data_IF_122699937178
#
_entry.id   IF_122699937178
#
_cell.length_a   1.000
_cell.length_b   1.000
_cell.length_c   1.000
_cell.angle_alpha   90.00
_cell.angle_beta   90.00
_cell.angle_gamma   90.00
#
_symmetry.space_group_name_H-M   'P 1'
#
loop_
_entity.id
_entity.type
_entity.pdbx_description
1 polymer ?
#
# COMPACT_ATOMS: atom_id res chain seq x y z
N UNK A 1 9.51 -19.09 -9.88
CA UNK A 1 7.91 -18.68 -9.37
C UNK A 1 7.69 -17.44 -9.28
N UNK A 2 6.14 -17.27 -9.51
CA UNK A 2 5.99 -15.13 -9.95
C UNK A 2 5.46 -14.83 -8.25
N UNK A 3 6.30 -13.84 -8.03
CA UNK A 3 6.07 -12.99 -6.94
C UNK A 3 4.70 -12.56 -6.33
N UNK A 4 4.10 -12.71 -5.09
CA UNK A 4 3.13 -12.17 -4.84
C UNK A 4 3.22 -10.63 -5.16
N UNK A 5 2.30 -9.82 -5.93
CA UNK A 5 2.21 -8.43 -6.21
C UNK A 5 1.13 -7.88 -5.03
N UNK A 6 1.52 -6.37 -4.53
CA UNK A 6 0.98 -5.46 -3.42
C UNK A 6 0.70 -4.33 -3.96
N UNK A 7 -0.72 -4.04 -4.82
CA UNK A 7 -0.74 -2.77 -5.01
C UNK A 7 -1.11 -1.95 -3.80
N UNK A 8 -0.05 -0.65 -3.81
CA UNK A 8 -0.86 0.37 -2.90
C UNK A 8 -1.11 1.52 -3.24
N UNK A 9 -1.83 1.70 -3.34
CA UNK A 9 -2.93 3.05 -3.82
C UNK A 9 -2.99 4.02 -2.56
N UNK A 10 -3.56 5.25 -3.82
CA UNK A 10 -4.41 6.47 -2.72
C UNK A 10 -3.97 7.88 -2.75
N UNK A 11 -4.22 8.72 -2.10
CA UNK A 11 -4.56 9.98 -2.26
C UNK A 11 -2.84 10.64 -2.49
N UNK A 12 -2.33 12.11 -3.08
CA UNK A 12 -1.33 12.32 -2.56
C UNK A 12 -0.90 12.48 -1.05
N UNK A 13 0.02 12.34 -0.71
CA UNK A 13 0.43 12.85 0.87
C UNK A 13 -0.51 11.83 2.00
N UNK A 14 -1.05 10.78 1.58
CA UNK A 14 -1.95 9.41 2.59
C UNK A 14 -0.76 8.91 3.01
N UNK A 15 0.19 8.39 2.82
CA UNK A 15 1.18 7.67 3.55
C UNK A 15 1.28 6.14 2.82
N UNK A 16 1.51 6.27 1.44
CA UNK A 16 1.70 5.43 0.50
C UNK A 16 2.99 4.97 0.54
N UNK A 17 4.38 5.61 0.61
CA UNK A 17 5.40 5.39 0.20
C UNK A 17 5.71 5.16 2.18
N UNK A 18 5.13 5.80 2.75
CA UNK A 18 5.51 5.16 4.41
C UNK A 18 5.10 4.48 4.83
N UNK A 19 3.83 3.52 3.86
CA UNK A 19 3.40 1.89 4.25
C UNK A 19 4.82 1.61 3.54
N UNK A 20 4.91 1.83 2.53
CA UNK A 20 5.78 0.86 1.41
C UNK A 20 7.24 0.73 2.25
N UNK A 21 7.53 1.90 2.88
CA UNK A 21 9.13 1.82 3.98
C UNK A 21 8.62 0.88 5.10
N UNK A 22 7.55 0.96 5.75
CA UNK A 22 7.35 0.36 7.25
C UNK A 22 7.56 -1.31 6.66
N UNK A 23 6.73 -1.84 6.03
CA UNK A 23 6.14 -3.29 5.59
C UNK A 23 7.96 -3.40 5.18
N UNK A 24 8.67 -3.07 3.92
CA UNK A 24 10.09 -3.75 3.94
C UNK A 24 10.76 -3.83 5.22
N UNK A 25 11.04 -2.74 5.75
CA UNK A 25 11.36 -2.94 7.17
C UNK A 25 11.13 -4.29 7.90
N UNK A 26 10.00 -4.80 8.18
CA UNK A 26 9.46 -5.51 9.09
C UNK A 26 9.11 -6.69 8.09
N UNK A 27 9.40 -6.68 6.97
CA UNK A 27 8.86 -7.90 6.08
C UNK A 27 10.37 -9.10 5.11
N UNK A 28 11.22 -7.87 5.20
CA UNK A 28 12.75 -8.11 4.45
C UNK A 28 13.64 -9.47 4.73
N UNK A 29 13.16 -9.47 6.13
CA UNK A 29 14.28 -10.91 6.95
C UNK A 29 13.64 -11.69 6.61
N UNK A 30 12.50 -11.94 6.30
CA UNK A 30 11.87 -13.53 6.08
C UNK A 30 11.26 -13.36 4.52
N UNK A 31 10.74 -12.79 3.37
CA UNK A 31 10.66 -12.78 2.37
C UNK A 31 11.97 -11.97 1.44
N UNK A 32 12.16 -12.29 0.11
CA UNK A 32 12.99 -11.84 -0.75
C UNK A 32 11.90 -10.37 -1.41
N UNK A 33 12.16 -9.30 -0.84
CA UNK A 33 10.92 -7.81 -1.54
C UNK A 33 11.70 -7.54 -2.59
N UNK A 34 10.85 -6.90 -3.62
CA UNK A 34 11.01 -5.98 -4.79
C UNK A 34 9.62 -4.61 -4.31
N UNK A 35 10.61 -3.58 -4.88
CA UNK A 35 9.25 -2.33 -5.28
C UNK A 35 9.44 -1.82 -6.10
N UNK A 36 8.42 -1.63 -6.81
CA UNK A 36 8.47 -0.45 -8.06
C UNK A 36 7.13 0.54 -7.13
N UNK A 37 8.00 2.20 -7.62
CA UNK A 37 7.27 3.07 -7.32
C UNK A 37 6.94 4.09 -8.73
N UNK A 38 5.73 4.42 -8.40
CA UNK A 38 5.23 5.29 -9.72
C UNK A 38 5.11 6.60 -9.20
N UNK A 39 5.94 7.90 -9.82
CA UNK A 39 5.46 8.88 -10.04
C UNK A 39 5.52 9.49 -11.37
N UNK A 40 4.70 10.91 -11.39
CA UNK A 40 4.54 11.57 -12.69
C UNK A 40 5.71 12.41 -13.40
N UNK A 41 7.16 12.77 -12.66
CA UNK A 41 7.77 13.51 -13.09
C UNK A 41 8.91 12.83 -12.28
N UNK A 42 9.35 12.18 -11.64
CA UNK A 42 10.18 12.45 -10.27
C UNK A 42 10.38 11.20 -9.72
N UNK A 43 11.09 10.71 -9.05
CA UNK A 43 12.12 9.36 -8.41
C UNK A 43 12.06 9.36 -6.81
N UNK A 44 11.23 10.69 -6.63
CA UNK A 44 11.26 10.96 -4.89
C UNK A 44 11.12 9.89 -3.92
N UNK A 45 10.18 8.94 -4.24
CA UNK A 45 9.55 7.70 -3.43
C UNK A 45 10.69 7.02 -3.49
N UNK A 46 11.16 6.68 -4.86
CA UNK A 46 12.21 5.33 -4.67
C UNK A 46 13.33 5.92 -4.23
N UNK A 47 14.25 7.08 -3.93
CA UNK A 47 15.12 7.63 -3.43
C UNK A 47 14.68 7.55 -1.76
N UNK A 48 13.33 8.06 -1.43
CA UNK A 48 13.13 7.99 -0.57
C UNK A 48 13.00 6.34 0.32
N UNK A 49 12.94 5.42 -0.49
CA UNK A 49 12.66 4.16 0.24
C UNK A 49 14.58 3.71 0.14
N UNK A 50 15.47 4.07 -0.54
CA UNK A 50 16.72 4.01 -0.85
C UNK A 50 17.11 4.85 0.30
N UNK A 51 16.81 5.85 1.08
CA UNK A 51 17.32 6.78 1.64
C UNK A 51 16.90 5.78 3.45
N UNK A 52 16.01 5.97 3.70
CA UNK A 52 15.13 5.50 4.59
C UNK A 52 15.51 3.63 4.64
N UNK A 53 17.04 3.49 4.00
CA UNK A 53 17.27 1.76 4.17
C UNK A 53 15.82 0.73 4.26
N UNK A 54 14.76 1.24 3.49
CA UNK A 54 13.96 0.00 3.17
C UNK A 54 14.02 -1.15 2.66
N UNK A 55 15.04 -1.04 0.95
CA UNK A 55 15.57 -2.05 0.95
C UNK A 55 17.06 -1.83 0.02
N UNK A 56 18.26 -2.43 -0.33
CA UNK A 56 19.12 -2.37 -1.47
C UNK A 56 18.47 -1.51 -2.69
N UNK A 57 19.69 -0.37 -2.52
CA UNK A 57 18.97 0.05 -4.32
C UNK A 57 17.86 -0.41 -5.13
N UNK A 58 19.20 -1.76 -5.71
CA UNK A 58 18.97 -2.38 -6.83
C UNK A 58 17.50 -3.52 -7.06
N UNK A 59 17.02 -3.73 -5.40
CA UNK A 59 15.45 -3.93 -5.29
C UNK A 59 14.70 -2.91 -5.58
N UNK A 60 14.80 -1.17 -5.78
CA UNK A 60 13.68 -0.27 -5.63
C UNK A 60 14.12 0.01 -7.22
N UNK A 61 12.47 0.10 -8.01
CA UNK A 61 12.50 0.91 -9.09
C UNK A 61 11.54 1.97 -9.56
N UNK A 62 12.29 2.83 -9.58
CA UNK A 62 11.31 4.27 -9.28
C UNK A 62 11.01 4.45 -11.48
N UNK A 63 9.56 4.24 -11.11
CA UNK A 63 8.83 4.64 -12.62
C UNK A 63 8.14 5.98 -12.73
N UNK A 64 8.77 6.67 -13.74
CA UNK A 64 7.99 7.91 -14.04
C UNK A 64 6.90 7.57 -15.27
N UNK A 65 6.01 7.98 -15.16
CA UNK A 65 4.43 7.44 -15.96
C UNK A 65 4.51 8.81 -16.83
N UNK A 66 4.77 9.99 -16.61
CA UNK A 66 4.78 10.99 -17.47
C UNK A 66 3.11 11.55 -17.94
N UNK A 67 2.51 10.84 -16.62
CA UNK A 67 1.52 11.24 -17.37
C UNK A 67 -0.16 10.61 -16.38
N UNK A 68 -1.21 10.75 -16.41
CA UNK A 68 -2.31 10.40 -15.85
C UNK A 68 -1.85 9.08 -14.21
N UNK A 69 -1.92 9.48 -13.16
CA UNK A 69 -1.47 8.29 -12.38
C UNK A 69 -2.41 6.55 -12.65
N UNK A 70 -3.78 6.96 -12.98
CA UNK A 70 -4.61 5.95 -13.41
C UNK A 70 -3.98 5.10 -14.12
N UNK A 71 -3.76 5.14 -15.57
CA UNK A 71 -3.19 4.71 -16.65
C UNK A 71 -2.21 3.74 -16.43
N UNK A 72 -0.95 4.53 -15.63
CA UNK A 72 0.09 3.32 -15.70
C UNK A 72 -0.38 2.57 -15.04
N UNK A 73 -1.40 2.20 -14.00
CA UNK A 73 -1.21 0.93 -13.05
C UNK A 73 -2.64 0.19 -13.45
N UNK A 74 -3.38 1.25 -14.27
CA UNK A 74 -4.81 0.31 -14.85
C UNK A 74 -4.94 0.10 -16.24
N UNK A 75 -4.75 1.04 -17.06
CA UNK A 75 -5.15 1.00 -18.56
C UNK A 75 -3.94 0.84 -19.01
N UNK A 76 -2.78 1.24 -18.91
CA UNK A 76 -1.32 0.53 -19.07
C UNK A 76 -0.67 0.47 -18.38
N UNK A 77 -0.72 -1.03 -17.77
CA UNK A 77 0.50 -1.37 -16.57
C UNK A 77 1.91 -1.66 -17.16
N UNK A 78 2.03 -1.90 -18.53
CA UNK A 78 3.10 -2.42 -19.43
C UNK A 78 4.74 -1.76 -18.51
N UNK A 79 4.86 -0.76 -18.48
CA UNK A 79 5.80 0.13 -17.42
C UNK A 79 6.33 -0.43 -16.02
N UNK A 80 5.03 -0.98 -15.32
CA UNK A 80 5.45 -1.57 -14.06
C UNK A 80 5.57 -3.17 -14.28
N UNK A 81 5.05 -3.66 -15.40
CA UNK A 81 5.22 -4.82 -15.68
C UNK A 81 6.58 -5.65 -16.35
N UNK A 82 7.20 -4.15 -17.07
CA UNK A 82 8.76 -4.37 -17.07
C UNK A 82 9.58 -3.88 -16.06
N UNK A 83 9.11 -3.32 -15.24
CA UNK A 83 9.96 -2.96 -13.79
C UNK A 83 10.05 -3.97 -13.01
N UNK A 84 8.95 -5.36 -12.77
CA UNK A 84 8.81 -5.86 -12.39
C UNK A 84 9.23 -6.89 -12.89
N UNK A 85 9.64 -7.50 -14.17
CA UNK A 85 10.33 -8.53 -15.05
C UNK A 85 11.85 -8.24 -14.62
N UNK A 86 12.02 -6.69 -14.48
CA UNK A 86 13.40 -6.12 -14.53
C UNK A 86 13.83 -6.92 -13.14
N UNK A 87 13.49 -6.42 -11.79
CA UNK A 87 13.49 -7.17 -10.97
C UNK A 87 13.53 -9.19 -10.21
N UNK A 88 12.80 -9.30 -11.32
CA UNK A 88 12.76 -11.04 -11.13
C UNK A 88 13.85 -11.35 -12.30
N UNK A 89 14.51 -10.60 -12.95
CA UNK A 89 15.36 -11.01 -13.45
C UNK A 89 16.84 -11.24 -12.67
N UNK A 90 16.94 -10.10 -11.84
CA UNK A 90 18.12 -9.70 -10.74
C UNK A 90 17.55 -10.72 -9.67
N UNK A 91 16.63 -11.03 -8.80
CA UNK A 91 16.48 -11.33 -7.65
C UNK A 91 15.61 -12.77 -7.89
N UNK A 92 15.39 -13.71 -6.89
CA UNK A 92 14.35 -14.51 -7.00
C UNK A 92 13.57 -13.68 -5.36
N UNK A 93 12.35 -13.28 -6.05
CA UNK A 93 11.21 -12.61 -4.76
C UNK A 93 10.48 -13.58 -4.66
N UNK A 94 10.10 -13.06 -3.74
CA UNK A 94 8.83 -14.04 -2.91
C UNK A 94 7.08 -12.35 -2.92
N UNK A 95 7.85 -11.23 -2.76
CA UNK A 95 6.96 -10.48 -2.84
C UNK A 95 7.41 -9.09 -3.57
N UNK A 96 6.41 -8.37 -4.24
CA UNK A 96 6.54 -7.23 -4.87
C UNK A 96 5.44 -6.03 -4.89
N UNK A 97 6.05 -5.36 -3.98
CA UNK A 97 4.74 -3.86 -3.69
C UNK A 97 5.59 -3.32 -4.91
N UNK A 98 3.70 -2.79 -5.20
CA UNK A 98 3.92 -1.42 -6.22
C UNK A 98 2.91 -0.57 -6.10
N UNK A 99 3.86 0.75 -5.64
CA UNK A 99 3.13 1.72 -4.91
C UNK A 99 2.93 2.84 -6.19
N UNK A 100 1.50 2.85 -6.40
CA UNK A 100 0.83 3.88 -7.41
C UNK A 100 1.07 5.24 -7.42
N UNK A 101 1.12 6.37 -8.12
CA UNK A 101 1.29 7.50 -7.85
C UNK A 101 0.38 8.21 -7.32
N UNK A 102 0.12 9.29 -6.55
CA UNK A 102 -0.95 9.71 -5.70
C UNK A 102 -1.97 9.91 -6.48
N UNK A 103 -3.11 9.81 -6.05
CA UNK A 103 -4.67 9.99 -7.10
C UNK A 103 -5.83 10.09 -6.34
N UNK A 104 -6.57 10.49 -6.89
CA UNK A 104 -7.97 10.77 -6.26
C UNK A 104 -8.70 9.08 -5.62
N UNK A 105 -10.24 8.99 -5.20
CA UNK A 105 -10.96 8.51 -4.76
C UNK A 105 -11.27 6.98 -6.02
N UNK A 106 -10.63 7.38 -6.90
CA UNK A 106 -10.98 6.03 -8.31
C UNK A 106 -9.83 5.27 -8.22
N UNK A 107 -8.80 5.74 -7.82
CA UNK A 107 -7.60 4.95 -8.34
C UNK A 107 -7.57 3.57 -7.67
N UNK A 108 -7.25 2.38 -8.90
CA UNK A 108 -7.88 0.95 -9.04
C UNK A 108 -6.33 0.17 -9.80
N UNK A 109 -5.91 -0.70 -9.29
CA UNK A 109 -5.06 -1.41 -9.84
C UNK A 109 -5.67 -2.33 -11.26
N UNK A 110 -5.32 -2.69 -12.38
CA UNK A 110 -5.41 -3.41 -13.31
C UNK A 110 -4.86 -4.89 -12.56
N UNK A 111 -5.83 -5.88 -12.64
CA UNK A 111 -5.72 -7.44 -11.90
C UNK A 111 -4.86 -8.09 -12.62
N UNK A 112 -4.08 -7.16 -14.18
CA UNK A 112 -2.49 -7.95 -14.30
C UNK A 112 -1.60 -7.44 -13.99
N UNK A 113 -2.09 -6.64 -12.67
CA UNK A 113 -0.68 -6.43 -12.30
C UNK A 113 -0.13 -6.69 -10.74
N UNK A 114 -1.66 -6.53 -10.21
CA UNK A 114 -1.34 -7.04 -8.75
C UNK A 114 -2.59 -8.14 -8.48
N UNK A 115 -1.98 -8.90 -6.93
CA UNK A 115 -2.44 -9.76 -6.70
C UNK A 115 -3.85 -9.13 -5.58
N UNK A 116 -3.14 -7.98 -5.02
CA UNK A 116 -3.66 -7.76 -3.78
C UNK A 116 -3.55 -6.34 -3.82
N UNK A 117 -4.97 -5.52 -3.50
CA UNK A 117 -4.64 -3.70 -3.52
C UNK A 117 -5.27 -3.52 -1.80
N UNK A 118 -4.07 -2.80 -1.41
CA UNK A 118 -4.25 -1.82 -0.02
C UNK A 118 -4.60 -0.45 -0.54
N UNK A 119 -5.73 0.45 -0.12
CA UNK A 119 -5.80 1.67 -0.69
C UNK A 119 -5.71 2.38 0.80
N UNK A 120 -4.42 3.88 0.55
CA UNK A 120 -4.46 3.95 1.91
C UNK A 120 -5.19 5.85 1.85
N UNK A 121 -5.69 5.91 2.85
CA UNK A 121 -6.57 7.35 3.07
C UNK A 121 -5.68 7.78 4.67
N UNK A 122 -5.70 9.51 4.45
CA UNK A 122 -5.53 9.78 5.69
C UNK A 122 -6.24 10.67 6.46
N UNK A 123 -6.38 10.49 7.92
CA UNK A 123 -7.33 11.61 8.75
C UNK A 123 -7.37 13.12 8.43
N UNK A 124 -5.93 13.63 8.12
CA UNK A 124 -5.64 15.20 7.99
C UNK A 124 -6.58 15.68 6.54
N UNK A 125 -6.97 14.62 5.44
CA UNK A 125 -8.07 14.80 4.40
C UNK A 125 -9.70 15.30 4.90
N UNK A 126 -10.02 14.43 6.31
CA UNK A 126 -11.15 15.04 6.75
C UNK A 126 -11.65 13.75 6.97
N UNK A 127 -12.53 13.25 8.41
CA UNK A 127 -13.05 12.48 8.60
C UNK A 127 -14.57 12.00 7.78
N UNK A 128 -14.72 12.68 6.50
CA UNK A 128 -15.70 12.59 5.75
C UNK A 128 -15.25 11.88 4.72
N UNK A 129 -13.91 11.49 4.18
CA UNK A 129 -13.52 10.84 3.10
C UNK A 129 -13.84 9.36 2.79
N UNK A 130 -13.86 8.65 4.14
CA UNK A 130 -14.55 7.08 3.98
C UNK A 130 -16.08 7.25 3.25
N UNK A 131 -17.19 8.31 3.19
CA UNK A 131 -18.40 8.29 3.05
C UNK A 131 -18.26 8.71 1.30
N UNK A 132 -17.37 9.61 0.81
CA UNK A 132 -17.22 9.79 -0.09
C UNK A 132 -17.02 8.58 -1.58
N UNK A 133 -17.03 7.67 -0.72
CA UNK A 133 -16.67 6.09 -1.54
C UNK A 133 -15.74 6.17 -2.85
N UNK A 134 -16.33 5.58 -3.61
CA UNK A 134 -15.34 5.34 -5.14
C UNK A 134 -14.95 4.11 -4.89
N UNK A 135 -14.18 3.30 -5.70
CA UNK A 135 -14.16 1.96 -6.29
C UNK A 135 -12.70 1.64 -5.19
N UNK A 136 -11.16 2.71 -5.05
CA UNK A 136 -10.26 2.63 -3.53
C UNK A 136 -10.70 2.16 -2.80
N UNK A 137 -11.94 3.23 -1.82
CA UNK A 137 -12.72 3.08 -0.63
C UNK A 137 -13.41 1.74 -0.71
N UNK A 138 -14.25 1.45 -1.99
CA UNK A 138 -15.21 0.20 -1.40
C UNK A 138 -15.31 -1.32 -2.55
N UNK A 139 -13.74 -1.11 -2.89
CA UNK A 139 -12.91 -2.31 -3.76
C UNK A 139 -12.19 -2.97 -3.51
N UNK A 140 -11.13 -1.63 -2.64
CA UNK A 140 -9.60 -2.39 -1.89
C UNK A 140 -10.26 -4.06 -1.24
N UNK A 141 -8.79 -4.38 -1.37
CA UNK A 141 -8.92 -5.68 -0.62
C UNK A 141 -8.83 -5.27 1.10
N UNK A 142 -8.19 -4.12 1.24
CA UNK A 142 -7.97 -3.62 2.56
C UNK A 142 -7.95 -2.06 2.75
N UNK A 143 -8.96 -1.47 3.40
CA UNK A 143 -8.47 -0.20 3.72
C UNK A 143 -7.98 0.26 4.63
N UNK A 144 -6.86 1.41 4.30
CA UNK A 144 -5.98 1.89 5.52
C UNK A 144 -5.62 3.33 5.83
N UNK A 145 -6.28 3.62 6.68
CA UNK A 145 -6.90 4.92 7.48
C UNK A 145 -5.60 5.46 8.30
N UNK A 146 -4.69 6.32 7.63
CA UNK A 146 -3.78 6.95 8.57
C UNK A 146 -3.41 7.58 9.29
N UNK A 147 -2.66 8.43 9.81
CA UNK A 147 -2.15 9.19 10.75
C UNK A 147 -3.33 9.87 11.65
N UNK A 148 -3.99 8.45 12.10
CA UNK A 148 -5.12 8.76 13.53
C UNK A 148 -4.49 9.45 14.55
N UNK A 149 -3.49 9.84 14.79
CA UNK A 149 -2.47 10.82 16.41
C UNK A 149 -2.84 12.07 15.64
N UNK A 150 -3.15 12.51 14.27
CA UNK A 150 -3.83 13.93 13.85
C UNK A 150 -5.00 14.32 14.07
N UNK A 151 -5.84 13.21 13.82
CA UNK A 151 -7.10 13.68 14.20
C UNK A 151 -8.00 14.52 15.67
N UNK A 152 -7.57 14.72 16.50
CA UNK A 152 -7.70 16.01 17.17
C UNK A 152 -7.42 17.48 17.03
N UNK A 153 -6.19 17.50 15.61
CA UNK A 153 -5.13 18.88 15.58
C UNK A 153 -6.23 19.05 14.33
N UNK A 154 -6.58 18.13 13.17
CA UNK A 154 -7.73 18.76 12.34
C UNK A 154 -9.28 18.53 12.94
N UNK A 155 -9.17 18.21 13.48
CA UNK A 155 -10.66 18.43 13.76
C UNK A 155 -12.05 16.94 13.95
N UNK A 156 -11.26 15.92 13.12
CA UNK A 156 -11.49 15.10 12.42
C UNK A 156 -12.32 13.88 13.47
N UNK A 157 -12.92 13.45 13.21
CA UNK A 157 -13.85 12.19 14.50
C UNK A 157 -13.02 10.69 13.71
N UNK A 158 -12.76 9.87 14.32
CA UNK A 158 -12.58 8.47 13.81
C UNK A 158 -13.65 7.75 14.29
N UNK A 159 -14.53 7.73 15.28
CA UNK A 159 -15.71 7.54 15.26
C UNK A 159 -16.82 7.68 13.75
N UNK A 160 -16.84 8.70 13.57
CA UNK A 160 -17.15 8.80 11.83
C UNK A 160 -16.67 8.55 10.87
N UNK A 161 -15.31 8.33 11.31
CA UNK A 161 -14.29 6.94 10.04
C UNK A 161 -14.97 5.94 10.47
N UNK A 162 -14.80 5.40 11.34
CA UNK A 162 -14.87 3.86 11.47
C UNK A 162 -16.66 3.44 11.13
N UNK A 163 -17.69 4.38 11.41
CA UNK A 163 -18.98 4.20 10.93
C UNK A 163 -19.14 4.24 9.41
N UNK A 164 -18.65 5.34 8.49
CA UNK A 164 -18.27 5.55 7.72
C UNK A 164 -17.64 4.33 6.70
N UNK A 165 -16.80 3.93 7.22
CA UNK A 165 -15.98 3.24 6.26
C UNK A 165 -16.78 1.69 6.25
N UNK A 166 -17.34 1.00 7.97
CA UNK A 166 -18.18 -0.14 7.59
C UNK A 166 -19.22 0.00 6.82
N UNK A 167 -19.87 1.04 6.56
CA UNK A 167 -20.81 1.41 5.43
C UNK A 167 -21.03 1.32 4.40
N UNK A 168 -19.55 1.91 4.06
CA UNK A 168 -19.00 2.14 2.38
C UNK A 168 -18.37 0.71 2.07
N UNK A 169 -17.75 0.13 3.37
CA UNK A 169 -17.62 -1.77 2.65
C UNK A 169 -17.83 -2.79 2.84
N UNK A 170 -18.85 -3.04 3.48
CA UNK A 170 -19.29 -4.29 4.17
C UNK A 170 -18.93 -4.69 5.35
N UNK A 171 -18.63 -6.05 4.86
CA UNK A 171 -17.71 -7.07 5.26
C UNK A 171 -16.09 -6.64 4.97
N UNK A 172 -15.76 -5.72 3.94
CA UNK A 172 -14.39 -5.86 3.66
C UNK A 172 -13.32 -4.60 4.77
N UNK A 173 -12.19 -5.57 5.14
CA UNK A 173 -11.87 -5.00 6.47
C UNK A 173 -10.91 -3.64 6.10
N UNK A 174 -10.81 -3.22 7.33
CA UNK A 174 -10.16 -1.32 7.09
C UNK A 174 -9.02 -1.63 8.38
N UNK A 175 -8.39 -0.88 8.44
CA UNK A 175 -7.30 -0.47 9.30
C UNK A 175 -7.04 0.86 10.17
N UNK A 176 -7.18 0.91 10.87
CA UNK A 176 -6.81 2.50 11.48
C UNK A 176 -5.84 2.52 11.97
N UNK A 177 -4.34 3.27 11.27
CA UNK A 177 -3.09 3.46 11.60
C UNK A 177 -2.00 4.60 12.00
N UNK A 178 -1.28 4.45 13.01
CA UNK A 178 -0.28 6.13 13.01
C UNK A 178 1.18 5.34 12.67
N UNK A 179 1.42 5.25 11.07
CA UNK A 179 2.73 4.29 10.88
C UNK A 179 4.15 5.20 11.42
N UNK A 180 4.04 6.62 11.80
CA UNK A 180 5.08 6.97 12.55
C UNK A 180 5.67 6.47 13.68
N UNK A 181 4.44 6.06 14.65
CA UNK A 181 4.53 5.12 15.95
C UNK A 181 4.45 3.09 15.32
N UNK A 182 4.23 3.19 14.08
CA UNK A 182 3.84 1.60 13.38
C UNK A 182 2.40 0.72 14.52
N UNK A 183 1.77 2.22 14.50
CA UNK A 183 0.59 1.82 15.17
C UNK A 183 -0.54 0.43 13.96
N UNK A 184 -0.88 -0.24 14.23
CA UNK A 184 -1.79 -0.62 13.15
C UNK A 184 -1.17 -1.83 12.21
N UNK A 185 0.27 -1.31 12.36
CA UNK A 185 0.89 -1.78 10.91
C UNK A 185 0.73 -3.91 10.71
N UNK A 186 0.94 -4.33 11.92
CA UNK A 186 1.07 -5.57 12.17
C UNK A 186 -0.52 -6.53 11.44
N UNK A 187 -1.16 -5.34 11.71
CA UNK A 187 -2.52 -5.89 11.29
C UNK A 187 -2.49 -5.87 9.52
N UNK A 188 -1.58 -5.27 9.12
CA UNK A 188 -1.63 -4.81 7.01
C UNK A 188 -0.67 -6.26 6.90
N UNK A 189 0.61 -6.58 8.03
CA UNK A 189 1.24 -7.67 7.67
C UNK A 189 0.80 -8.95 7.49
N UNK A 190 -0.23 -9.22 8.81
CA UNK A 190 -0.93 -10.52 8.69
C UNK A 190 -2.02 -10.27 7.74
N UNK A 191 -2.22 -9.10 7.53
CA UNK A 191 -3.58 -9.38 6.32
C UNK A 191 -2.65 -9.67 4.86
N UNK A 192 -1.83 -8.64 4.72
CA UNK A 192 -0.81 -9.48 3.42
C UNK A 192 0.06 -10.91 3.62
N UNK A 193 0.34 -11.83 4.72
CA UNK A 193 0.76 -12.72 4.54
C UNK A 193 -0.22 -13.77 4.83
N UNK A 194 -1.88 -13.71 5.00
CA UNK A 194 -2.78 -14.30 4.93
C UNK A 194 -2.78 -14.36 3.43
N UNK A 195 -2.88 -13.57 2.79
CA UNK A 195 -3.19 -13.69 1.19
C UNK A 195 -2.54 -14.18 0.11
N UNK A 196 -1.05 -14.36 0.76
CA UNK A 196 -0.02 -15.24 0.52
C UNK A 196 -0.01 -16.46 0.64
N UNK A 197 -1.27 -17.07 1.08
CA UNK A 197 -1.37 -18.46 1.78
C UNK A 197 -0.36 -18.84 3.01
N UNK A 198 0.46 -17.97 4.02
CA UNK A 198 0.85 -18.52 5.35
C UNK A 198 -0.15 -18.29 6.03
N UNK A 199 -0.18 -19.29 6.55
CA UNK A 199 -1.04 -19.65 8.13
C UNK A 199 -0.64 -19.54 9.38
N UNK A 200 -0.88 -18.46 9.95
CA UNK A 200 -0.40 -17.40 11.24
C UNK A 200 -0.46 -18.48 11.91
N UNK A 201 0.72 -19.81 12.01
CA UNK A 201 1.30 -20.57 12.98
C UNK A 201 0.54 -19.85 14.49
N UNK A 202 -0.13 -20.62 15.07
CA UNK A 202 -0.69 -20.89 16.25
C UNK A 202 0.36 -20.04 17.62
N UNK A 203 0.31 -19.41 17.96
CA UNK A 203 1.21 -18.90 19.09
C UNK A 203 1.14 -20.10 20.14
N UNK A 204 2.34 -20.77 20.12
CA UNK A 204 2.29 -21.63 20.77
C UNK A 204 2.02 -21.39 22.62
N UNK A 205 1.66 -22.17 22.49
CA UNK A 205 0.64 -21.97 24.43
C UNK A 205 1.72 -22.86 24.69
N UNK A 206 2.14 -21.70 25.21
CA UNK A 206 3.19 -21.85 26.59
C UNK A 206 2.29 -22.55 27.76
N UNK A 207 3.08 -23.61 28.17
CA UNK A 207 2.44 -24.44 29.28
C UNK A 207 2.83 -24.03 30.29
#
# INVERSE_FOLDING_TARGET
MQPFRVGIAGPVGSGKTALVDALCKVMRDRFSIGVVTNDIYTQEDAQFLVRSQALERDRIIGVETGGCPHTAIREDASINLVAIEQLEQQFSLDLVFVESGGDNLAATFSPELVDLTIYVIDVAAGDKIPRKGGPGITRSDLLVINKIDLAPLVGASLDVMDRDARKMRGERPFVFTNLKAQDGLDAIVDFIRLHMGETTGNPAVVG
#
